data_IF_198484685072
#
_entry.id   IF_198484685072
#
_cell.length_a   1.000
_cell.length_b   1.000
_cell.length_c   1.000
_cell.angle_alpha   90.00
_cell.angle_beta   90.00
_cell.angle_gamma   90.00
#
_symmetry.space_group_name_H-M   'P 1'
#
loop_
_entity.id
_entity.type
_entity.pdbx_description
1 polymer ?
#
# COMPACT_ATOMS: atom_id res chain seq x y z
N UNK A 1 -3.49 32.44 11.68
CA UNK A 1 -3.77 30.96 11.92
C UNK A 1 -2.99 30.21 12.75
N UNK A 2 -3.09 30.22 14.51
CA UNK A 2 -2.20 29.50 15.11
C UNK A 2 -2.49 27.97 14.55
N UNK A 3 -1.64 26.75 14.35
CA UNK A 3 -2.20 25.54 14.49
C UNK A 3 -2.26 24.91 15.76
N UNK A 4 -3.41 24.24 16.21
CA UNK A 4 -3.96 23.78 17.16
C UNK A 4 -3.32 22.47 17.06
N UNK A 5 -2.25 22.37 18.69
CA UNK A 5 -1.78 20.82 18.82
C UNK A 5 -2.51 20.50 20.14
N UNK A 6 -3.38 19.45 19.99
CA UNK A 6 -4.70 18.43 19.67
C UNK A 6 -4.02 17.57 20.90
N UNK A 7 -2.70 18.12 20.98
CA UNK A 7 -2.23 16.94 22.33
C UNK A 7 -2.07 17.91 23.70
N UNK A 8 -2.30 19.18 23.88
CA UNK A 8 -2.60 19.88 24.92
C UNK A 8 -3.89 19.87 25.78
N UNK A 9 -4.77 19.14 24.92
CA UNK A 9 -6.21 19.21 25.22
C UNK A 9 -6.89 19.30 26.91
N UNK A 10 -7.54 19.55 27.79
CA UNK A 10 -7.74 18.70 28.84
C UNK A 10 -8.68 17.05 28.70
N UNK A 11 -8.73 17.12 27.81
CA UNK A 11 -10.14 15.99 27.36
C UNK A 11 -9.57 15.21 26.52
N UNK A 12 -8.85 14.57 25.70
CA UNK A 12 -8.48 13.78 24.88
C UNK A 12 -8.94 12.54 24.90
N UNK A 13 -9.07 11.87 26.16
CA UNK A 13 -9.75 10.53 26.47
C UNK A 13 -11.45 10.80 26.05
N UNK A 14 -12.09 11.78 26.69
CA UNK A 14 -13.51 12.10 26.82
C UNK A 14 -13.83 12.00 24.65
N UNK A 15 -12.78 13.27 24.49
CA UNK A 15 -13.17 13.48 22.70
C UNK A 15 -12.92 11.58 21.69
N UNK A 16 -12.38 10.91 22.87
CA UNK A 16 -11.98 9.46 22.11
C UNK A 16 -13.20 8.47 22.57
N UNK A 17 -13.81 8.60 23.55
CA UNK A 17 -14.93 7.74 24.14
C UNK A 17 -15.90 8.53 22.89
N UNK A 18 -16.60 10.12 22.63
CA UNK A 18 -17.50 10.31 22.19
C UNK A 18 -17.07 9.88 20.60
N UNK A 19 -15.81 10.10 20.28
CA UNK A 19 -15.42 9.07 18.45
C UNK A 19 -16.44 7.69 18.58
N UNK A 20 -16.13 6.65 19.49
CA UNK A 20 -15.99 5.56 20.12
C UNK A 20 -17.43 5.05 19.94
N UNK A 21 -18.32 5.91 20.70
CA UNK A 21 -19.30 5.64 21.15
C UNK A 21 -20.52 6.03 19.68
N UNK A 22 -20.14 7.28 19.19
CA UNK A 22 -20.53 7.98 17.63
C UNK A 22 -20.80 6.35 16.70
N UNK A 23 -19.28 6.28 16.50
CA UNK A 23 -19.15 4.87 15.54
C UNK A 23 -19.38 3.65 15.95
N UNK A 24 -19.70 3.44 17.42
CA UNK A 24 -20.70 2.28 17.84
C UNK A 24 -22.15 2.61 17.23
N UNK A 25 -22.94 3.68 17.28
CA UNK A 25 -24.03 4.14 17.24
C UNK A 25 -24.18 3.81 15.40
N UNK A 26 -23.28 4.57 14.65
CA UNK A 26 -23.41 4.59 13.32
C UNK A 26 -23.17 3.06 13.05
N UNK A 27 -22.68 1.97 13.59
CA UNK A 27 -22.75 0.59 13.53
C UNK A 27 -23.14 -0.15 14.36
N UNK A 28 -24.34 0.07 15.09
CA UNK A 28 -24.99 -0.33 16.09
C UNK A 28 -24.96 -1.65 16.36
N UNK A 29 -25.33 -2.50 14.91
CA UNK A 29 -25.61 -4.10 14.74
C UNK A 29 -24.21 -4.83 14.76
N UNK A 30 -23.10 -3.88 14.66
CA UNK A 30 -21.80 -4.71 15.08
C UNK A 30 -21.64 -4.61 16.01
N UNK A 31 -21.26 -3.48 16.87
CA UNK A 31 -21.39 -2.94 17.77
C UNK A 31 -21.80 -3.95 19.23
N UNK A 32 -23.11 -4.15 19.21
CA UNK A 32 -24.14 -4.74 19.88
C UNK A 32 -23.56 -6.19 20.52
N UNK A 33 -23.21 -7.10 19.58
CA UNK A 33 -22.65 -8.20 20.08
C UNK A 33 -21.26 -7.89 21.36
N UNK A 34 -20.28 -6.88 21.13
CA UNK A 34 -19.13 -6.87 21.61
C UNK A 34 -19.79 -5.84 23.26
N UNK A 35 -21.00 -5.18 22.99
CA UNK A 35 -21.29 -4.21 24.05
C UNK A 35 -22.50 -5.37 25.33
N UNK A 36 -22.98 -5.89 24.48
CA UNK A 36 -23.53 -7.17 25.41
C UNK A 36 -22.40 -7.93 26.43
N UNK A 37 -21.34 -8.58 25.65
CA UNK A 37 -20.54 -9.33 26.23
C UNK A 37 -19.50 -8.77 27.07
N UNK A 38 -19.16 -7.60 26.87
CA UNK A 38 -18.14 -6.65 27.48
C UNK A 38 -19.07 -5.13 27.29
N UNK A 39 -19.88 -4.54 28.57
CA UNK A 39 -20.63 -3.55 28.75
C UNK A 39 -19.77 -2.25 28.84
N UNK A 40 -17.93 -2.85 29.66
CA UNK A 40 -16.91 -1.41 30.19
C UNK A 40 -16.29 -1.73 28.31
N UNK A 41 -16.39 -2.26 27.22
CA UNK A 41 -16.03 -2.39 25.95
C UNK A 41 -15.28 -1.08 26.01
N UNK A 42 -16.20 0.25 25.83
CA UNK A 42 -16.06 1.59 25.45
C UNK A 42 -14.94 1.87 26.23
N UNK A 43 -14.98 1.74 27.49
CA UNK A 43 -13.91 2.56 28.49
C UNK A 43 -12.26 1.61 28.09
N UNK A 44 -12.59 0.56 27.97
CA UNK A 44 -11.41 -0.42 27.55
C UNK A 44 -10.59 -0.09 26.51
N UNK A 45 -11.35 0.43 25.18
CA UNK A 45 -10.89 0.40 23.63
C UNK A 45 -10.13 2.18 24.00
N UNK A 46 -10.87 3.06 24.88
CA UNK A 46 -10.25 4.32 25.15
C UNK A 46 -9.02 4.36 25.92
N UNK A 47 -8.45 3.15 26.76
CA UNK A 47 -7.65 3.00 27.37
C UNK A 47 -6.66 2.45 26.30
N UNK A 48 -6.90 1.59 25.14
CA UNK A 48 -6.11 0.47 24.38
C UNK A 48 -5.70 2.20 23.36
N UNK A 49 -6.77 2.85 23.23
CA UNK A 49 -5.99 4.19 22.25
C UNK A 49 -5.26 4.88 22.47
N UNK A 50 -4.79 5.00 24.42
CA UNK A 50 -3.77 6.06 24.89
C UNK A 50 -3.81 7.47 24.15
N UNK A 51 -4.54 7.76 23.88
CA UNK A 51 -4.53 9.32 23.27
C UNK A 51 -5.01 9.14 21.73
N UNK A 52 -4.64 8.19 21.74
CA UNK A 52 -4.67 7.78 19.53
C UNK A 52 -5.63 7.58 19.14
N UNK A 53 -6.47 8.52 18.26
CA UNK A 53 -7.81 8.64 17.59
C UNK A 53 -7.09 7.76 16.36
N UNK A 54 -6.22 7.77 15.75
CA UNK A 54 -6.07 6.29 14.54
C UNK A 54 -5.93 5.05 15.32
N UNK A 55 -5.79 4.61 16.40
CA UNK A 55 -5.98 3.59 17.31
C UNK A 55 -7.18 3.50 17.17
N UNK A 56 -8.08 4.02 17.72
CA UNK A 56 -9.70 4.15 18.47
C UNK A 56 -10.56 4.28 16.86
N UNK A 57 -9.84 5.02 16.25
CA UNK A 57 -10.85 4.82 14.79
C UNK A 57 -10.79 3.41 14.27
N UNK A 58 -9.61 2.75 14.02
CA UNK A 58 -8.70 1.94 13.29
C UNK A 58 -9.38 0.82 14.09
N UNK A 59 -9.22 0.44 15.49
CA UNK A 59 -10.07 -0.84 16.33
C UNK A 59 -11.50 -0.78 16.39
N UNK A 60 -12.02 0.33 16.21
CA UNK A 60 -14.05 0.20 15.90
C UNK A 60 -14.06 -0.37 15.04
N UNK A 61 -13.91 0.23 13.86
CA UNK A 61 -13.78 -0.57 12.80
C UNK A 61 -13.68 -1.90 12.29
N UNK A 62 -12.53 -2.03 13.10
CA UNK A 62 -12.21 -3.72 12.61
C UNK A 62 -13.30 -4.73 13.63
N UNK A 63 -13.74 -4.05 14.85
CA UNK A 63 -14.11 -4.48 15.40
C UNK A 63 -15.66 -5.03 15.33
N UNK A 64 -16.35 -3.74 14.68
CA UNK A 64 -17.76 -3.57 13.83
C UNK A 64 -17.81 -4.32 13.26
N UNK A 65 -17.01 -4.32 12.31
CA UNK A 65 -16.77 -5.03 10.93
C UNK A 65 -16.80 -7.12 11.26
N UNK A 66 -16.05 -7.16 11.98
CA UNK A 66 -16.32 -8.60 12.28
C UNK A 66 -16.73 -9.17 13.58
N UNK A 67 -18.27 -8.26 13.14
CA UNK A 67 -19.11 -8.86 14.42
C UNK A 67 -19.03 -9.97 15.23
N UNK A 68 -18.58 -11.16 14.74
CA UNK A 68 -19.28 -12.27 15.12
C UNK A 68 -18.07 -12.77 16.33
N UNK A 69 -16.70 -12.16 15.62
CA UNK A 69 -15.60 -12.70 16.54
C UNK A 69 -15.03 -11.05 17.73
N UNK A 70 -15.70 -10.19 17.32
CA UNK A 70 -15.46 -8.93 18.00
C UNK A 70 -14.71 -9.21 19.41
N UNK A 71 -15.93 -9.86 20.06
CA UNK A 71 -15.33 -10.28 21.67
C UNK A 71 -13.97 -10.83 21.81
N UNK A 72 -13.45 -12.20 21.02
CA UNK A 72 -12.36 -12.53 20.84
C UNK A 72 -11.34 -11.72 20.85
N UNK A 73 -11.43 -10.68 19.72
CA UNK A 73 -10.49 -9.65 19.10
C UNK A 73 -10.76 -8.52 19.72
N UNK A 74 -11.53 -8.46 20.36
CA UNK A 74 -11.25 -7.23 22.21
C UNK A 74 -10.73 -8.18 23.02
N UNK A 75 -11.03 -8.95 23.27
CA UNK A 75 -10.18 -9.82 24.52
C UNK A 75 -8.55 -10.09 24.33
N UNK A 76 -8.41 -10.46 22.90
CA UNK A 76 -7.16 -10.70 22.43
C UNK A 76 -6.32 -9.31 22.02
N UNK A 77 -6.75 -8.16 21.72
CA UNK A 77 -6.15 -6.75 22.18
C UNK A 77 -5.42 -6.18 23.46
N UNK A 78 -6.49 -7.03 24.13
CA UNK A 78 -6.68 -6.27 25.73
C UNK A 78 -5.31 -7.37 26.61
N UNK A 79 -5.37 -8.53 26.07
CA UNK A 79 -4.37 -9.16 26.66
C UNK A 79 -3.13 -8.86 26.08
N UNK A 80 -2.96 -8.55 24.83
CA UNK A 80 -1.95 -8.10 24.20
C UNK A 80 -0.70 -6.97 24.58
N UNK A 81 -1.69 -6.36 25.02
CA UNK A 81 -1.20 -5.07 25.96
C UNK A 81 -0.72 -4.53 27.02
N UNK A 82 -0.99 -5.53 27.93
CA UNK A 82 -1.53 -6.17 29.37
C UNK A 82 0.32 -6.45 29.28
N UNK A 83 1.10 -6.36 28.52
CA UNK A 83 2.22 -6.62 28.63
C UNK A 83 3.02 -6.21 28.61
N UNK A 84 2.94 -4.97 27.81
CA UNK A 84 4.13 -3.95 27.24
C UNK A 84 4.13 -2.40 28.08
N UNK A 85 5.00 -2.35 28.50
CA UNK A 85 5.55 -0.91 29.22
C UNK A 85 4.49 0.21 28.56
N UNK A 86 4.79 1.35 29.15
CA UNK A 86 3.76 2.35 28.47
C UNK A 86 5.06 2.97 27.39
N UNK A 87 5.76 2.68 26.66
CA UNK A 87 6.73 3.37 25.89
C UNK A 87 7.08 3.88 24.32
N UNK A 88 6.01 3.03 23.77
CA UNK A 88 6.11 3.38 22.27
C UNK A 88 4.58 3.74 21.48
N UNK A 89 4.41 4.95 21.40
CA UNK A 89 3.36 4.99 20.56
C UNK A 89 3.60 3.76 19.64
N UNK A 90 3.98 3.07 18.96
CA UNK A 90 4.43 2.43 17.41
C UNK A 90 3.83 1.04 17.88
N UNK A 91 4.31 0.87 18.90
CA UNK A 91 4.17 -0.47 19.46
C UNK A 91 2.29 -1.02 19.72
N UNK A 92 1.61 -0.15 19.98
CA UNK A 92 0.17 -0.32 19.83
C UNK A 92 -0.41 -0.65 18.30
N UNK A 93 -0.41 0.47 17.83
CA UNK A 93 -0.52 0.55 16.74
C UNK A 93 -0.16 -0.60 15.52
N UNK A 94 1.39 -1.40 15.92
CA UNK A 94 1.89 -2.65 14.81
C UNK A 94 1.37 -3.68 15.86
N UNK A 95 1.06 -3.71 17.17
CA UNK A 95 0.22 -4.78 17.88
C UNK A 95 -1.43 -4.87 16.89
N UNK A 96 -2.25 -3.74 16.62
CA UNK A 96 -3.62 -3.37 16.16
C UNK A 96 -3.27 -4.18 14.80
N UNK A 97 -2.24 -3.55 14.17
CA UNK A 97 -2.40 -3.73 12.46
C UNK A 97 -1.73 -5.32 12.63
N UNK A 98 -0.69 -5.90 13.09
CA UNK A 98 -0.63 -7.15 13.18
C UNK A 98 -1.66 -8.21 13.63
N UNK A 99 -2.96 -8.03 14.50
CA UNK A 99 -3.77 -8.63 14.39
C UNK A 99 -4.72 -8.34 13.58
N UNK A 100 -4.84 -7.17 13.21
CA UNK A 100 -6.08 -7.07 12.02
C UNK A 100 -5.46 -8.14 10.11
N UNK A 101 -3.98 -8.23 10.34
CA UNK A 101 -3.65 -8.76 9.75
C UNK A 101 -3.51 -10.29 9.59
N UNK A 102 -3.08 -11.17 10.67
CA UNK A 102 -3.53 -12.44 10.89
C UNK A 102 -4.65 -12.95 10.87
N UNK A 103 -5.81 -11.74 11.43
CA UNK A 103 -7.07 -12.11 10.84
C UNK A 103 -7.75 -12.31 9.90
N UNK A 104 -7.11 -11.32 9.13
CA UNK A 104 -7.62 -11.13 7.78
C UNK A 104 -7.11 -12.52 6.88
N UNK A 105 -5.81 -12.56 6.87
CA UNK A 105 -5.07 -13.63 6.49
C UNK A 105 -4.11 -14.78 6.91
N UNK A 106 -4.09 -15.05 7.76
CA UNK A 106 -3.46 -15.50 8.48
C UNK A 106 -3.69 -17.01 8.46
N UNK A 107 -5.28 -17.41 7.75
CA UNK A 107 -5.44 -18.89 7.52
C UNK A 107 -4.68 -19.32 6.14
N UNK A 108 -4.35 -18.33 5.19
CA UNK A 108 -3.61 -18.66 4.07
C UNK A 108 -2.43 -18.68 4.35
N UNK A 109 -1.80 -18.80 5.48
CA UNK A 109 -0.25 -19.17 5.67
C UNK A 109 -0.15 -20.46 4.96
N UNK A 110 -0.92 -21.66 4.85
CA UNK A 110 -0.87 -23.02 4.38
C UNK A 110 -0.89 -22.57 2.74
N UNK A 111 -1.47 -21.78 2.39
CA UNK A 111 -2.11 -21.65 0.46
C UNK A 111 -0.46 -20.64 0.18
N UNK A 112 0.54 -21.18 -0.19
CA UNK A 112 1.64 -20.20 -0.86
C UNK A 112 1.20 -19.21 -2.09
N UNK A 113 0.51 -20.08 -3.03
CA UNK A 113 0.19 -18.86 -4.19
C UNK A 113 -0.86 -18.41 -3.54
N UNK A 114 -1.72 -18.40 -2.75
CA UNK A 114 -2.84 -17.36 -2.07
C UNK A 114 -2.10 -16.41 -1.67
N UNK A 115 -0.87 -16.63 -0.89
CA UNK A 115 -0.73 -15.76 0.15
C UNK A 115 0.83 -15.05 -0.78
N UNK A 116 1.40 -15.84 -1.91
CA UNK A 116 1.95 -14.76 -2.59
C UNK A 116 1.16 -13.53 -3.14
N UNK A 117 0.31 -13.58 -3.99
CA UNK A 117 -1.02 -12.69 -4.75
C UNK A 117 -1.20 -11.78 -3.50
N UNK A 118 -1.96 -11.98 -2.64
CA UNK A 118 -1.98 -11.73 -1.34
C UNK A 118 -0.74 -9.78 -0.73
N UNK A 119 0.42 -10.85 -0.74
CA UNK A 119 1.58 -10.24 -0.46
C UNK A 119 2.04 -9.26 -1.49
N UNK A 120 1.68 -9.50 -2.62
CA UNK A 120 1.64 -8.79 -3.96
C UNK A 120 0.86 -7.16 -4.09
N UNK A 121 -0.33 -8.03 -3.58
CA UNK A 121 -1.31 -6.07 -3.37
C UNK A 121 -1.31 -5.42 -2.17
N UNK A 122 0.07 -6.30 -0.74
CA UNK A 122 0.03 -5.43 -0.13
C UNK A 122 1.30 -4.37 -0.36
N UNK A 123 2.06 -5.09 -1.22
CA UNK A 123 3.77 -3.99 -2.22
C UNK A 123 3.28 -3.30 -2.66
N UNK A 124 2.22 -3.37 -3.65
CA UNK A 124 1.81 -2.53 -4.37
C UNK A 124 0.89 -1.09 -3.63
N UNK A 125 0.16 -1.51 -1.88
CA UNK A 125 -0.49 -0.59 -1.49
C UNK A 125 0.50 -0.08 -0.78
N UNK A 126 1.63 -0.26 -0.43
CA UNK A 126 2.77 -0.05 0.32
C UNK A 126 3.58 1.08 -0.08
N UNK A 127 4.02 0.43 -1.67
CA UNK A 127 4.96 0.96 -2.23
C UNK A 127 4.39 2.05 -3.22
N UNK A 128 3.21 2.19 -3.21
CA UNK A 128 2.61 3.26 -4.74
C UNK A 128 1.43 4.22 -4.44
N UNK A 129 1.70 4.40 -3.05
CA UNK A 129 0.43 5.10 -2.10
C UNK A 129 -0.34 6.36 -2.73
N UNK A 130 0.59 7.29 -3.77
CA UNK A 130 0.65 8.62 -4.55
C UNK A 130 -0.30 7.97 -5.60
N UNK A 131 -0.48 6.92 -6.30
CA UNK A 131 -1.56 6.23 -7.19
C UNK A 131 -1.83 5.41 -6.91
N UNK A 132 -3.29 5.56 -5.70
CA UNK A 132 -3.59 4.50 -5.32
C UNK A 132 -4.45 3.18 -6.67
N UNK A 133 -4.23 2.01 -6.55
CA UNK A 133 -5.23 1.11 -7.76
C UNK A 133 -5.85 0.52 -7.33
N UNK A 134 -6.55 0.08 -8.15
CA UNK A 134 -7.98 -1.12 -7.77
C UNK A 134 -7.86 -2.37 -8.17
N UNK A 135 -8.75 -3.16 -8.25
CA UNK A 135 -8.87 -4.71 -8.40
C UNK A 135 -8.41 -4.87 -10.24
N UNK A 136 -8.98 -3.89 -10.67
CA UNK A 136 -9.36 -3.66 -12.43
C UNK A 136 -7.77 -3.55 -12.85
N UNK A 137 -7.29 -2.75 -11.38
CA UNK A 137 -5.82 -2.44 -12.42
C UNK A 137 -4.78 -2.88 -12.26
N UNK A 138 -5.01 -4.18 -10.84
CA UNK A 138 -4.11 -4.55 -10.58
C UNK A 138 -4.06 -6.57 -11.52
N UNK A 139 -5.15 -6.11 -11.99
CA UNK A 139 -5.48 -7.57 -13.15
C UNK A 139 -4.28 -7.58 -14.24
N UNK A 140 -4.22 -5.89 -14.69
CA UNK A 140 -3.44 -5.79 -16.04
C UNK A 140 -1.98 -6.12 -15.75
N UNK A 141 -1.47 -6.26 -14.63
CA UNK A 141 -0.07 -6.99 -14.13
C UNK A 141 0.07 -8.61 -13.65
N UNK A 142 -1.12 -8.96 -14.25
CA UNK A 142 -1.35 -10.29 -13.51
C UNK A 142 -1.56 -10.87 -12.50
N UNK A 143 -2.42 -9.85 -11.42
CA UNK A 143 -2.75 -10.40 -9.96
C UNK A 143 -4.34 -10.34 -9.93
N UNK A 144 -4.82 -11.67 -9.94
CA UNK A 144 -5.90 -11.90 -9.96
C UNK A 144 -7.05 -11.07 -9.02
N UNK A 145 -8.32 -10.75 -9.88
CA UNK A 145 -8.94 -9.40 -9.22
C UNK A 145 -9.89 -9.91 -8.40
N UNK A 146 -10.11 -11.07 -7.96
CA UNK A 146 -10.77 -11.79 -6.85
C UNK A 146 -9.89 -11.56 -5.60
N UNK A 147 -8.76 -11.69 -5.68
CA UNK A 147 -7.60 -11.59 -4.33
C UNK A 147 -7.20 -10.17 -4.24
N UNK A 148 -7.20 -9.16 -4.92
CA UNK A 148 -7.30 -8.09 -4.59
C UNK A 148 -8.54 -7.36 -3.72
N UNK A 149 -9.76 -7.70 -4.61
CA UNK A 149 -10.75 -7.50 -3.69
C UNK A 149 -11.42 -7.86 -2.19
N UNK A 150 -10.48 -9.68 -2.29
CA UNK A 150 -10.92 -9.95 -1.05
C UNK A 150 -9.55 -9.10 -0.12
N UNK A 151 -8.69 -8.54 -0.28
CA UNK A 151 -7.92 -7.62 0.23
C UNK A 151 -8.53 -6.45 0.92
N UNK A 152 -9.04 -5.44 -0.01
CA UNK A 152 -9.57 -4.93 -0.04
C UNK A 152 -10.86 -5.41 0.53
N UNK A 153 -11.87 -6.00 1.21
CA UNK A 153 -12.91 -6.36 1.76
C UNK A 153 -12.14 -6.52 3.28
N UNK A 154 -11.33 -7.34 3.48
CA UNK A 154 -10.82 -8.02 4.94
C UNK A 154 -9.99 -6.75 5.78
N UNK A 155 -9.57 -5.76 4.61
CA UNK A 155 -8.44 -4.56 5.39
C UNK A 155 -9.25 -3.70 5.49
N UNK A 156 -10.91 -3.41 5.48
CA UNK A 156 -11.72 -1.89 5.76
C UNK A 156 -11.79 -1.50 7.05
N UNK A 157 -10.67 -1.86 7.74
CA UNK A 157 -10.10 -1.09 8.91
C UNK A 157 -8.96 -0.26 8.57
N UNK A 158 -8.32 -0.65 7.70
CA UNK A 158 -7.26 0.28 7.76
C UNK A 158 -7.46 1.00 5.87
N UNK A 159 -8.23 0.69 5.35
CA UNK A 159 -8.45 1.34 4.19
C UNK A 159 -10.16 2.30 4.10
N UNK A 160 -9.95 2.99 3.43
CA UNK A 160 -10.78 4.01 2.94
C UNK A 160 -12.42 3.68 2.09
N UNK A 161 -13.11 2.38 2.99
CA UNK A 161 -14.07 2.19 1.60
C UNK A 161 -15.45 2.48 2.49
N UNK A 162 -15.98 3.05 1.42
CA UNK A 162 -17.28 3.79 1.62
C UNK A 162 -18.54 2.51 2.33
N UNK A 163 -18.59 2.04 0.99
CA UNK A 163 -19.65 0.82 0.73
C UNK A 163 -19.47 -0.29 0.46
N UNK A 164 -19.97 -1.09 -0.85
CA UNK A 164 -19.72 -2.48 -1.49
C UNK A 164 -18.28 -2.44 -2.34
N UNK A 165 -17.42 -3.17 -1.96
CA UNK A 165 -16.05 -3.39 -2.40
C UNK A 165 -17.00 -4.39 -3.92
N UNK A 166 -16.47 -2.73 -5.12
CA UNK A 166 -15.81 -3.54 -6.49
C UNK A 166 -15.00 -3.43 -7.07
N UNK A 167 -15.19 -3.78 -8.59
CA UNK A 167 -13.89 -3.69 -9.07
C UNK A 167 -12.59 -2.38 -9.09
N UNK A 168 -13.45 -1.38 -9.53
CA UNK A 168 -12.66 -0.16 -9.39
C UNK A 168 -12.05 -0.13 -8.12
N UNK A 169 -13.04 -0.37 -6.85
CA UNK A 169 -12.52 0.59 -5.70
C UNK A 169 -11.05 0.49 -5.07
N UNK A 170 -10.36 1.19 -4.90
CA UNK A 170 -8.91 1.56 -4.91
C UNK A 170 -8.66 1.47 -3.37
N UNK A 171 -7.15 0.95 -3.03
CA UNK A 171 -6.56 0.60 -2.29
C UNK A 171 -6.15 1.82 -1.03
N UNK A 172 -7.15 2.88 -1.04
CA UNK A 172 -6.80 4.05 -0.22
C UNK A 172 -6.45 4.20 1.24
N UNK A 173 -5.15 4.58 2.00
CA UNK A 173 -5.10 3.80 3.51
C UNK A 173 -5.80 4.97 4.06
N UNK A 174 -6.59 4.47 5.51
CA UNK A 174 -7.46 5.95 6.77
C UNK A 174 -5.91 6.48 6.89
N UNK A 175 -4.33 6.36 7.12
CA UNK A 175 -3.56 6.39 7.15
C UNK A 175 -2.23 6.03 7.07
N UNK A 176 -1.61 7.11 7.22
CA UNK A 176 0.43 6.70 6.43
C UNK A 176 0.53 5.60 7.61
N UNK A 177 0.65 5.85 8.79
CA UNK A 177 1.04 4.67 9.52
C UNK A 177 1.05 3.48 9.35
N UNK A 178 -0.16 2.63 8.63
CA UNK A 178 -0.27 1.84 8.04
C UNK A 178 0.47 0.89 6.72
N UNK A 179 0.51 1.47 6.50
CA UNK A 179 1.47 1.54 5.07
C UNK A 179 3.18 1.09 5.35
N UNK A 180 3.28 2.37 6.44
CA UNK A 180 4.66 2.65 6.90
C UNK A 180 5.14 1.49 7.77
N UNK A 181 3.84 0.81 8.49
CA UNK A 181 3.99 -0.40 9.39
C UNK A 181 4.75 -1.64 8.30
N UNK A 182 4.05 -1.46 7.68
CA UNK A 182 4.06 -2.73 6.68
C UNK A 182 5.38 -2.58 5.74
N UNK A 183 6.15 -1.63 5.54
CA UNK A 183 7.75 -1.66 4.91
C UNK A 183 8.62 -1.83 6.32
N UNK A 184 8.15 -1.55 7.41
CA UNK A 184 9.45 -1.31 8.38
C UNK A 184 9.54 -2.82 8.78
N UNK A 185 10.29 -3.60 8.74
CA UNK A 185 11.16 -4.68 9.76
C UNK A 185 11.15 -4.57 11.09
N UNK A 186 11.27 -2.98 11.60
CA UNK A 186 11.24 -3.04 13.19
C UNK A 186 9.67 -3.40 14.29
N UNK A 187 9.07 -3.05 13.21
CA UNK A 187 7.32 -3.22 13.12
C UNK A 187 6.79 -3.92 13.02
N UNK A 188 6.89 -4.41 11.50
CA UNK A 188 6.23 -5.60 11.02
C UNK A 188 7.24 -6.85 10.84
N UNK A 189 7.29 -7.68 11.86
CA UNK A 189 7.94 -8.96 11.98
C UNK A 189 7.55 -10.12 11.65
N UNK A 190 5.81 -9.93 10.80
CA UNK A 190 5.56 -11.22 10.20
C UNK A 190 5.90 -11.21 8.79
N UNK A 191 7.14 -12.14 8.22
CA UNK A 191 7.40 -12.24 6.77
C UNK A 191 6.60 -12.38 6.20
N UNK A 192 5.20 -12.95 6.38
CA UNK A 192 4.36 -13.00 5.78
C UNK A 192 3.55 -11.14 5.00
N UNK A 193 3.65 -10.79 5.99
CA UNK A 193 3.43 -9.35 5.60
C UNK A 193 4.41 -8.18 5.44
N UNK A 194 5.87 -8.46 5.59
CA UNK A 194 6.39 -7.36 5.85
C UNK A 194 6.88 -7.06 4.24
N UNK A 195 7.00 -6.61 3.68
CA UNK A 195 7.07 -5.70 2.52
C UNK A 195 8.57 -5.37 2.23
N UNK A 196 9.66 -5.97 1.93
CA UNK A 196 10.88 -6.05 2.26
C UNK A 196 11.05 -4.61 0.98
N UNK A 197 11.38 -2.98 0.69
CA UNK A 197 11.22 -1.92 0.00
C UNK A 197 12.06 -2.40 -1.44
N UNK A 198 12.95 -2.92 -1.48
CA UNK A 198 14.02 -2.94 -2.65
C UNK A 198 13.72 -3.97 -3.14
N UNK A 199 13.42 -5.14 -2.48
CA UNK A 199 12.51 -6.14 -3.63
C UNK A 199 11.39 -5.64 -3.98
N UNK A 200 10.71 -5.41 -3.40
CA UNK A 200 8.62 -4.77 -3.77
C UNK A 200 9.27 -3.45 -4.98
N UNK A 201 10.01 -2.65 -4.90
CA UNK A 201 10.45 -2.28 -5.78
C UNK A 201 10.60 -2.77 -7.57
N UNK A 202 11.67 -3.82 -7.20
CA UNK A 202 11.93 -4.66 -8.08
C UNK A 202 10.84 -5.23 -8.80
N UNK A 203 10.24 -5.95 -7.72
CA UNK A 203 8.72 -6.54 -8.21
C UNK A 203 7.61 -5.54 -8.81
N UNK A 204 8.25 -4.44 -8.73
CA UNK A 204 6.51 -3.35 -9.60
C UNK A 204 7.42 -2.87 -10.89
N UNK A 205 8.67 -2.23 -10.66
CA UNK A 205 9.31 -1.92 -11.90
C UNK A 205 9.28 -3.18 -12.99
N UNK A 206 9.49 -4.31 -12.41
CA UNK A 206 9.15 -5.27 -13.88
C UNK A 206 8.04 -5.57 -14.39
N UNK A 207 6.47 -5.49 -13.22
CA UNK A 207 5.54 -5.78 -13.71
C UNK A 207 4.61 -4.20 -14.42
N UNK A 208 5.04 -3.22 -14.44
CA UNK A 208 5.07 -1.92 -15.23
C UNK A 208 6.13 -2.30 -16.64
N UNK A 209 7.04 -2.42 -16.54
CA UNK A 209 7.80 -2.92 -17.93
C UNK A 209 7.39 -3.81 -18.78
N UNK A 210 6.35 -5.02 -17.84
CA UNK A 210 5.84 -5.90 -18.84
C UNK A 210 4.63 -5.43 -19.64
N UNK A 211 3.90 -4.44 -18.87
CA UNK A 211 2.44 -3.55 -18.76
C UNK A 211 2.91 -2.76 -20.34
N UNK A 212 4.22 -1.91 -20.40
CA UNK A 212 4.61 -1.47 -21.41
C UNK A 212 5.49 -1.51 -22.32
N UNK A 213 5.92 -2.59 -22.14
CA UNK A 213 6.64 -3.50 -23.22
C UNK A 213 5.45 -4.69 -24.10
N UNK A 214 4.29 -4.45 -23.26
CA UNK A 214 3.09 -5.43 -24.04
C UNK A 214 2.67 -5.06 -25.56
N UNK A 215 2.61 -5.72 -26.26
CA UNK A 215 2.10 -5.57 -27.74
C UNK A 215 0.78 -4.88 -28.18
N UNK A 216 0.12 -5.06 -27.05
CA UNK A 216 -1.27 -4.66 -26.94
C UNK A 216 -1.64 -3.76 -25.75
N UNK A 217 -1.95 -2.25 -25.96
CA UNK A 217 -2.69 -1.73 -25.03
C UNK A 217 -3.56 -2.05 -23.84
N UNK A 218 -3.82 -1.68 -22.85
CA UNK A 218 -4.71 -2.39 -21.88
C UNK A 218 -5.98 -1.20 -21.96
N UNK A 219 -7.42 -1.62 -21.97
CA UNK A 219 -7.94 -1.04 -22.36
C UNK A 219 -8.49 -1.26 -20.76
N UNK A 220 -9.35 -0.18 -20.25
CA UNK A 220 -9.97 0.18 -18.57
C UNK A 220 -11.33 -0.20 -19.25
N UNK A 221 -12.29 -0.29 -18.41
CA UNK A 221 -13.82 -0.70 -18.70
C UNK A 221 -14.00 0.60 -19.58
N UNK A 222 -13.92 1.81 -18.93
CA UNK A 222 -14.21 3.42 -19.89
C UNK A 222 -13.74 3.09 -21.43
N UNK A 223 -13.00 2.42 -21.63
CA UNK A 223 -12.16 2.24 -22.94
C UNK A 223 -11.19 3.33 -23.03
N UNK A 224 -10.54 3.88 -21.70
CA UNK A 224 -9.74 4.52 -21.73
C UNK A 224 -8.33 3.86 -21.13
N UNK A 225 -7.10 4.47 -21.14
CA UNK A 225 -6.49 3.86 -20.44
C UNK A 225 -6.11 4.12 -19.16
N UNK A 226 -6.12 2.26 -18.40
CA UNK A 226 -6.00 2.46 -17.05
C UNK A 226 -5.08 2.89 -15.99
N UNK A 227 -5.65 3.15 -14.97
CA UNK A 227 -4.87 3.78 -13.89
C UNK A 227 -3.28 3.85 -13.96
N UNK A 228 -3.56 2.21 -13.97
CA UNK A 228 -2.24 1.26 -13.59
C UNK A 228 -1.41 1.74 -15.10
N UNK A 229 -1.87 1.75 -16.13
CA UNK A 229 -0.85 2.48 -17.28
C UNK A 229 -0.31 4.06 -17.13
N UNK A 230 -1.12 5.00 -16.56
CA UNK A 230 -0.83 6.27 -16.04
C UNK A 230 0.51 6.07 -15.09
N UNK A 231 0.03 5.38 -14.22
CA UNK A 231 1.20 4.81 -13.36
C UNK A 231 2.76 4.41 -13.60
N UNK A 232 2.50 3.46 -14.84
CA UNK A 232 3.30 3.01 -15.19
C UNK A 232 4.59 3.77 -15.98
N UNK A 233 3.59 4.79 -17.24
CA UNK A 233 4.26 5.43 -17.61
C UNK A 233 4.79 6.89 -17.15
N UNK A 234 4.49 7.35 -15.86
CA UNK A 234 5.25 8.60 -15.29
C UNK A 234 6.06 7.49 -14.03
N UNK A 235 5.74 6.70 -13.86
CA UNK A 235 6.79 5.95 -12.23
C UNK A 235 7.31 4.50 -12.50
N UNK A 236 7.68 4.21 -13.45
CA UNK A 236 8.98 3.47 -13.89
C UNK A 236 10.05 3.24 -13.32
N UNK A 237 11.11 4.66 -13.35
CA UNK A 237 11.47 5.28 -12.90
C UNK A 237 12.00 5.37 -11.48
N UNK A 238 11.05 5.79 -10.87
CA UNK A 238 11.13 5.73 -9.46
C UNK A 238 11.60 4.34 -8.94
N UNK A 239 10.89 3.34 -9.33
CA UNK A 239 10.98 2.00 -8.88
C UNK A 239 12.07 1.71 -9.15
N UNK A 240 12.72 1.41 -10.24
CA UNK A 240 13.71 0.94 -10.56
C UNK A 240 15.11 1.66 -9.98
N UNK A 241 15.17 2.85 -9.36
CA UNK A 241 16.20 3.55 -8.43
C UNK A 241 15.83 3.33 -7.22
N UNK A 242 15.09 2.44 -6.58
CA UNK A 242 14.45 2.14 -5.25
C UNK A 242 14.66 0.44 -5.79
N UNK A 243 14.96 0.03 -6.27
CA UNK A 243 14.77 -1.72 -6.47
C UNK A 243 16.21 -2.28 -6.06
N UNK A 244 16.33 -3.33 -5.45
CA UNK A 244 17.23 -4.13 -5.86
C UNK A 244 17.48 -5.08 -6.92
N UNK A 245 18.46 -5.17 -7.88
CA UNK A 245 18.73 -6.28 -8.68
C UNK A 245 18.21 -6.88 -9.07
N UNK A 246 17.70 -7.42 -9.95
CA UNK A 246 17.04 -8.83 -10.55
C UNK A 246 17.44 -9.14 -11.79
N UNK A 247 17.75 -10.40 -12.31
CA UNK A 247 17.54 -10.77 -13.60
C UNK A 247 16.74 -10.35 -14.01
N UNK A 248 15.54 -10.32 -14.27
CA UNK A 248 14.13 -9.88 -14.67
C UNK A 248 13.65 -8.62 -15.06
N UNK A 249 14.40 -7.69 -14.14
CA UNK A 249 13.73 -6.43 -13.98
C UNK A 249 15.33 -5.84 -15.08
N UNK A 250 16.19 -6.56 -15.03
CA UNK A 250 17.42 -6.22 -16.30
C UNK A 250 17.06 -6.40 -17.58
N UNK A 251 16.60 -7.40 -17.57
CA UNK A 251 15.92 -7.40 -18.80
C UNK A 251 14.81 -6.93 -19.25
N UNK A 252 13.61 -6.66 -18.64
CA UNK A 252 12.80 -6.15 -19.11
C UNK A 252 13.26 -4.63 -19.26
N UNK A 253 14.16 -4.02 -18.56
CA UNK A 253 14.45 -2.86 -18.74
C UNK A 253 15.22 -2.54 -19.65
N UNK A 254 16.09 -3.42 -20.34
CA UNK A 254 16.37 -3.54 -21.56
C UNK A 254 15.58 -3.58 -22.68
N UNK A 255 14.62 -4.11 -23.26
CA UNK A 255 13.54 -4.01 -23.49
C UNK A 255 13.32 -2.80 -23.82
N UNK A 256 12.83 -2.22 -22.77
CA UNK A 256 11.99 -0.99 -22.94
C UNK A 256 13.23 -0.04 -23.39
N UNK A 257 13.89 -0.25 -23.03
CA UNK A 257 14.94 0.68 -23.43
C UNK A 257 15.22 1.11 -25.12
N UNK A 258 15.38 -0.39 -25.59
CA UNK A 258 15.81 -1.06 -26.71
C UNK A 258 14.34 -0.56 -27.84
N UNK A 259 13.27 -0.28 -27.29
CA UNK A 259 12.32 -0.81 -27.91
C UNK A 259 11.32 0.99 -27.59
N UNK A 260 11.26 1.03 -27.28
CA UNK A 260 9.84 1.95 -26.72
C UNK A 260 10.39 3.24 -26.09
N UNK A 261 11.76 3.50 -25.20
CA UNK A 261 12.29 4.84 -24.85
C UNK A 261 12.30 6.31 -25.30
N UNK A 262 12.76 5.82 -26.75
CA UNK A 262 12.59 7.25 -27.78
C UNK A 262 11.41 7.30 -28.13
N UNK A 263 10.56 6.53 -27.75
CA UNK A 263 9.00 7.22 -28.33
C UNK A 263 8.29 7.55 -27.33
N UNK A 264 8.50 7.23 -25.85
CA UNK A 264 8.24 7.70 -24.48
C UNK A 264 8.94 8.82 -24.39
N UNK A 265 10.11 9.28 -24.64
CA UNK A 265 10.73 10.59 -24.24
C UNK A 265 10.05 11.33 -24.94
N UNK A 266 10.04 11.65 -26.48
CA UNK A 266 8.89 12.12 -27.52
C UNK A 266 7.92 12.22 -27.35
N UNK A 267 6.74 11.58 -26.41
CA UNK A 267 5.68 11.70 -25.94
C UNK A 267 4.67 10.97 -26.76
N UNK A 268 4.80 10.18 -27.86
CA UNK A 268 4.31 9.53 -28.72
C UNK A 268 3.28 8.96 -28.10
N UNK A 269 1.83 9.02 -29.06
CA UNK A 269 0.94 7.64 -28.48
C UNK A 269 1.17 6.86 -28.30
N UNK A 270 1.19 5.82 -27.41
CA UNK A 270 0.48 6.36 -26.21
C UNK A 270 0.64 6.54 -25.07
N UNK A 271 2.15 7.19 -24.98
CA UNK A 271 2.91 7.91 -24.06
C UNK A 271 2.35 9.21 -23.89
N UNK A 272 1.87 9.25 -22.37
CA UNK A 272 1.39 10.46 -22.16
C UNK A 272 1.52 11.01 -20.98
N UNK A 273 3.03 11.26 -20.66
CA UNK A 273 3.58 11.60 -19.81
C UNK A 273 3.22 13.44 -19.56
N UNK A 274 1.87 13.53 -19.27
CA UNK A 274 0.84 14.48 -19.47
C UNK A 274 1.72 15.78 -18.35
N UNK A 275 2.38 16.79 -19.12
CA UNK A 275 2.96 17.88 -18.37
C UNK A 275 3.45 18.14 -16.72
N UNK A 276 3.90 16.63 -16.23
CA UNK A 276 4.35 16.60 -14.57
C UNK A 276 5.49 16.28 -14.90
N UNK A 277 6.25 15.91 -15.64
CA UNK A 277 7.54 15.56 -16.20
C UNK A 277 8.40 16.54 -16.63
N UNK A 278 9.06 17.51 -15.96
CA UNK A 278 10.04 18.69 -16.29
C UNK A 278 11.27 17.40 -17.19
N UNK A 279 11.44 18.23 -18.27
CA UNK A 279 12.76 17.67 -19.41
C UNK A 279 13.96 17.35 -18.44
N UNK A 280 14.19 18.24 -17.42
CA UNK A 280 15.48 18.03 -16.37
C UNK A 280 15.27 17.11 -15.59
N UNK A 281 13.97 17.00 -15.44
CA UNK A 281 13.61 16.28 -14.11
C UNK A 281 13.89 14.27 -14.75
N UNK A 282 13.33 14.06 -16.23
CA UNK A 282 13.59 12.85 -17.21
C UNK A 282 15.05 12.79 -17.47
N UNK A 283 16.09 13.96 -17.91
CA UNK A 283 17.09 14.02 -18.41
C UNK A 283 18.03 13.41 -17.09
N UNK A 284 17.50 13.54 -15.94
CA UNK A 284 18.41 13.50 -14.38
C UNK A 284 17.94 12.06 -13.97
N UNK A 285 16.86 11.72 -14.19
CA UNK A 285 16.33 10.35 -13.64
C UNK A 285 16.68 9.52 -14.51
N UNK A 286 16.77 9.92 -15.71
CA UNK A 286 17.76 8.69 -16.98
C UNK A 286 19.54 8.21 -16.27
N UNK A 287 19.95 9.80 -16.36
CA UNK A 287 21.83 9.51 -15.63
C UNK A 287 21.38 8.49 -14.27
N UNK A 288 20.71 9.06 -13.47
CA UNK A 288 20.72 8.18 -11.98
C UNK A 288 20.41 6.82 -12.89
N UNK A 289 19.01 6.17 -13.78
CA UNK A 289 19.47 5.01 -14.73
C UNK A 289 20.54 4.15 -14.59
N UNK A 290 21.11 5.03 -15.50
CA UNK A 290 22.51 4.61 -16.25
C UNK A 290 23.35 4.26 -15.04
N UNK A 291 23.50 5.19 -14.12
CA UNK A 291 24.16 5.08 -12.77
C UNK A 291 24.18 3.65 -11.87
N UNK A 292 22.62 3.37 -11.49
CA UNK A 292 22.00 2.33 -11.40
C UNK A 292 22.30 0.86 -12.11
N UNK A 293 22.53 0.93 -13.39
CA UNK A 293 22.68 0.26 -14.10
C UNK A 293 24.39 -0.30 -14.07
N UNK A 294 25.01 1.04 -13.99
CA UNK A 294 26.63 0.73 -13.89
C UNK A 294 26.72 0.21 -12.49
N UNK A 295 26.47 0.65 -11.58
CA UNK A 295 26.33 0.29 -10.12
C UNK A 295 26.26 -1.29 -9.91
N UNK A 296 25.39 -1.78 -10.63
CA UNK A 296 24.56 -3.65 -10.90
C UNK A 296 25.39 -4.01 -11.79
N UNK A 297 26.56 -3.54 -12.59
CA UNK A 297 27.14 -4.21 -13.80
C UNK A 297 25.93 -4.95 -14.74
N UNK A 298 25.21 -4.22 -14.75
CA UNK A 298 24.46 -4.33 -16.57
C UNK A 298 25.18 -4.14 -17.55
N UNK A 299 24.82 -5.00 -18.56
CA UNK A 299 25.94 -4.89 -19.95
C UNK A 299 26.06 -3.20 -20.42
N UNK A 300 27.49 -3.50 -20.67
CA UNK A 300 27.84 -2.26 -21.02
C UNK A 300 26.96 -1.08 -22.31
N UNK A 301 26.82 -2.42 -23.12
CA UNK A 301 25.84 -1.80 -24.01
C UNK A 301 24.52 -1.23 -23.82
N UNK A 302 23.68 -1.60 -22.56
CA UNK A 302 22.40 -0.68 -22.01
C UNK A 302 23.29 0.64 -21.40
N UNK A 303 24.30 0.68 -20.82
CA UNK A 303 24.46 1.78 -19.73
C UNK A 303 24.96 2.67 -21.25
N UNK A 304 25.39 1.90 -22.50
CA UNK A 304 26.15 3.03 -23.41
C UNK A 304 24.96 3.73 -24.31
N UNK A 305 23.93 2.67 -24.13
CA UNK A 305 22.48 3.58 -24.91
C UNK A 305 21.69 4.49 -24.20
N UNK A 306 21.90 4.13 -22.49
CA UNK A 306 21.18 5.03 -21.63
C UNK A 306 22.08 6.50 -22.00
N UNK A 307 23.24 6.06 -21.71
CA UNK A 307 24.14 7.57 -21.92
C UNK A 307 24.17 8.09 -23.19
N UNK A 308 24.06 7.48 -24.08
CA UNK A 308 23.63 8.43 -25.46
C UNK A 308 22.23 9.36 -25.15
N UNK A 309 21.31 8.63 -24.99
CA UNK A 309 20.30 9.21 -25.17
C UNK A 309 19.80 10.01 -23.99
N UNK A 310 20.77 10.40 -22.94
CA UNK A 310 20.86 11.11 -21.60
C UNK A 310 21.53 12.36 -22.86
N UNK A 311 22.71 11.76 -23.40
CA UNK A 311 23.68 13.24 -23.94
C UNK A 311 23.29 13.87 -25.43
N UNK A 312 22.07 13.16 -25.71
CA UNK A 312 20.68 14.14 -26.74
C UNK A 312 20.07 14.50 -26.05
N UNK A 313 19.69 14.16 -25.07
CA UNK A 313 18.38 15.15 -24.62
C UNK A 313 18.85 16.16 -23.15
N UNK A 314 20.13 16.56 -22.86
CA UNK A 314 20.94 17.70 -22.22
C UNK A 314 21.02 19.07 -23.12
#
# INVERSE_FOLDING_TARGET
MAYRDLQQESDIDEDIRLHIEAEFQRYANGARILLNARPDAVTGLVSLADGLFIYASTVVRFLVRDKHYAVEIYDKLLQSQGSKGSHQLYERLDTLYTTILDNAFGMFKIDRKRLKYIHQVLTWFALNLDAPLSGEDLQFIGIPIHITMDVIDRLRSVFIVEYIVTTTTCMVPCHASFPQFLIDGERCQDSAYLVNSRSGNAMIAASLFKLLTSNTLPKGADGDLPHIWKSADGKWMFHVLRAKYTYELAYLLRIFVESHLEAWLRGVEPWQHHGHISKLHVVSTLAATQDWCKRHRLGDDLVARLGQIVDQNV
#
